data_IF_186652288719
#
_entry.id   IF_186652288719
#
_cell.length_a   1.000
_cell.length_b   1.000
_cell.length_c   1.000
_cell.angle_alpha   90.00
_cell.angle_beta   90.00
_cell.angle_gamma   90.00
#
_symmetry.space_group_name_H-M   'P 1'
#
loop_
_entity.id
_entity.type
_entity.pdbx_description
1 polymer ?
#
# COMPACT_ATOMS: atom_id res chain seq x y z
N UNK A 1 -19.33 -51.89 -34.12
CA UNK A 1 -19.85 -51.31 -33.17
C UNK A 1 -18.72 -50.90 -32.57
N UNK A 2 -18.68 -49.19 -32.31
CA UNK A 2 -17.46 -48.87 -31.12
C UNK A 2 -15.99 -48.11 -31.40
N UNK A 3 -16.23 -47.43 -32.45
CA UNK A 3 -14.83 -46.26 -32.74
C UNK A 3 -14.97 -44.99 -32.62
N UNK A 4 -16.02 -44.97 -32.94
CA UNK A 4 -16.59 -43.52 -32.84
C UNK A 4 -16.50 -42.60 -31.18
N UNK A 5 -16.73 -43.18 -29.96
CA UNK A 5 -16.92 -42.85 -28.62
C UNK A 5 -15.52 -42.52 -28.29
N UNK A 6 -14.45 -42.82 -28.60
CA UNK A 6 -13.34 -42.16 -28.16
C UNK A 6 -13.13 -40.92 -28.52
N UNK A 7 -12.50 -40.47 -29.78
CA UNK A 7 -12.43 -39.62 -30.89
C UNK A 7 -13.89 -38.42 -30.29
N UNK A 8 -14.78 -38.67 -30.24
CA UNK A 8 -15.76 -37.18 -29.23
C UNK A 8 -15.36 -37.23 -28.11
N UNK A 9 -15.05 -37.76 -27.28
CA UNK A 9 -14.36 -37.67 -25.89
C UNK A 9 -13.00 -36.89 -26.02
N UNK A 10 -11.96 -37.18 -26.66
CA UNK A 10 -11.34 -36.30 -26.86
C UNK A 10 -11.20 -35.00 -27.28
N UNK A 11 -12.54 -34.90 -28.40
CA UNK A 11 -12.74 -33.78 -28.74
C UNK A 11 -13.21 -32.50 -27.85
N UNK A 12 -14.15 -33.04 -27.05
CA UNK A 12 -14.70 -32.10 -25.85
C UNK A 12 -13.90 -32.04 -24.80
N UNK A 13 -12.79 -32.62 -24.49
CA UNK A 13 -11.43 -32.19 -24.10
C UNK A 13 -10.61 -31.04 -24.09
N UNK A 14 -10.53 -31.25 -25.55
CA UNK A 14 -10.01 -29.75 -26.27
C UNK A 14 -10.66 -28.39 -26.14
N UNK A 15 -11.85 -28.40 -26.24
CA UNK A 15 -12.95 -27.52 -26.04
C UNK A 15 -12.82 -26.69 -24.45
N UNK A 16 -12.40 -28.00 -23.29
CA UNK A 16 -12.44 -27.17 -22.17
C UNK A 16 -10.67 -26.41 -21.52
N UNK A 17 -10.90 -25.46 -22.87
CA UNK A 17 -9.16 -24.89 -22.32
C UNK A 17 -9.89 -24.23 -20.82
N UNK A 18 -9.01 -24.57 -19.81
CA UNK A 18 -9.48 -23.39 -18.80
C UNK A 18 -8.93 -22.00 -19.02
N UNK A 19 -10.04 -21.32 -19.01
CA UNK A 19 -9.77 -19.63 -18.99
C UNK A 19 -9.01 -19.73 -17.82
N UNK A 20 -7.80 -19.17 -18.58
CA UNK A 20 -6.83 -18.31 -17.35
C UNK A 20 -7.21 -17.27 -17.66
N UNK A 21 -7.94 -16.97 -16.12
CA UNK A 21 -8.09 -15.52 -15.82
C UNK A 21 -6.99 -14.97 -15.43
N UNK A 22 -6.72 -13.88 -16.43
CA UNK A 22 -5.96 -13.00 -16.31
C UNK A 22 -5.61 -12.39 -14.99
N UNK A 23 -4.35 -12.37 -14.01
CA UNK A 23 -4.94 -12.01 -13.02
C UNK A 23 -4.26 -10.27 -13.24
N UNK A 24 -5.86 -9.51 -12.79
CA UNK A 24 -5.35 -8.62 -12.51
C UNK A 24 -4.30 -7.85 -11.74
N UNK A 25 -3.37 -6.94 -11.92
CA UNK A 25 -2.56 -6.25 -11.85
C UNK A 25 -2.94 -5.03 -10.91
N UNK A 26 -2.05 -4.52 -9.82
CA UNK A 26 -2.05 -3.35 -9.29
C UNK A 26 -1.91 -2.09 -10.49
N UNK A 27 -1.05 -2.24 -11.14
CA UNK A 27 -1.57 -1.59 -12.28
C UNK A 27 -2.93 -1.39 -13.21
N UNK A 28 -3.34 -2.08 -13.30
CA UNK A 28 -4.44 -2.51 -14.37
C UNK A 28 -5.79 -1.67 -13.33
N UNK A 29 -5.59 -2.24 -12.34
CA UNK A 29 -6.71 -1.37 -11.27
C UNK A 29 -6.62 -0.03 -11.13
N UNK A 30 -5.25 0.83 -11.05
CA UNK A 30 -5.00 1.99 -10.84
C UNK A 30 -5.70 2.85 -12.68
N UNK A 31 -5.26 2.06 -13.57
CA UNK A 31 -5.67 2.82 -15.23
C UNK A 31 -7.01 2.66 -15.65
N UNK A 32 -7.78 1.44 -14.69
CA UNK A 32 -9.11 1.20 -14.93
C UNK A 32 -9.69 2.83 -14.14
N UNK A 33 -9.29 2.84 -12.72
CA UNK A 33 -9.88 3.81 -12.09
C UNK A 33 -9.75 5.15 -12.56
N UNK A 34 -8.03 5.72 -13.30
CA UNK A 34 -8.31 6.79 -14.27
C UNK A 34 -9.05 6.94 -15.30
N UNK A 35 -9.16 5.44 -16.03
CA UNK A 35 -10.04 6.01 -17.72
C UNK A 35 -11.31 6.11 -16.86
N UNK A 36 -12.00 5.40 -16.06
CA UNK A 36 -13.43 6.15 -15.23
C UNK A 36 -13.56 6.92 -14.93
N UNK A 37 -12.64 7.68 -14.02
CA UNK A 37 -12.56 8.83 -13.63
C UNK A 37 -12.43 10.20 -14.89
N UNK A 38 -11.43 9.86 -15.90
CA UNK A 38 -11.19 10.86 -17.03
C UNK A 38 -12.84 10.77 -17.80
N UNK A 39 -13.56 9.57 -17.78
CA UNK A 39 -14.72 9.51 -18.81
C UNK A 39 -15.81 10.25 -18.34
N UNK A 40 -15.88 10.37 -16.88
CA UNK A 40 -16.79 10.88 -16.29
C UNK A 40 -16.78 12.54 -16.07
N UNK A 41 -15.18 12.92 -16.08
CA UNK A 41 -14.59 14.18 -15.81
C UNK A 41 -15.03 15.17 -17.38
N UNK A 42 -15.02 14.26 -18.38
CA UNK A 42 -15.79 15.17 -20.25
C UNK A 42 -16.50 15.86 -20.02
N UNK A 43 -17.49 15.46 -19.22
CA UNK A 43 -19.31 16.46 -18.93
C UNK A 43 -18.91 17.36 -18.51
N UNK A 44 -18.13 17.27 -17.11
CA UNK A 44 -17.60 18.76 -16.19
C UNK A 44 -17.61 19.92 -16.80
N UNK A 45 -17.98 21.06 -16.31
CA UNK A 45 -17.99 22.83 -16.32
C UNK A 45 -16.06 22.99 -16.24
N UNK A 46 -15.61 23.69 -17.14
CA UNK A 46 -14.53 23.93 -16.64
C UNK A 46 -14.19 24.09 -15.41
N UNK A 47 -14.50 25.42 -14.43
CA UNK A 47 -14.14 25.45 -12.96
C UNK A 47 -14.01 23.69 -12.47
N UNK A 48 -15.42 23.01 -12.54
CA UNK A 48 -14.96 21.80 -11.56
C UNK A 48 -14.19 21.32 -11.80
N UNK A 49 -13.62 21.04 -13.22
CA UNK A 49 -12.17 20.45 -13.44
C UNK A 49 -11.55 21.19 -13.24
N UNK A 50 -10.97 22.63 -12.48
CA UNK A 50 -9.82 22.67 -12.15
C UNK A 50 -10.24 22.19 -10.89
N UNK A 51 -10.99 22.81 -10.13
CA UNK A 51 -11.52 22.48 -8.64
C UNK A 51 -10.59 21.08 -8.29
N UNK A 52 -11.46 19.75 -9.24
CA UNK A 52 -10.81 18.33 -9.17
C UNK A 52 -9.23 18.47 -9.35
N UNK A 53 -8.54 19.11 -10.31
CA UNK A 53 -7.29 19.20 -10.35
C UNK A 53 -6.41 19.85 -9.58
N UNK A 54 -6.75 20.71 -8.55
CA UNK A 54 -6.25 21.34 -7.57
C UNK A 54 -6.37 20.53 -6.39
N UNK A 55 -7.28 20.15 -6.22
CA UNK A 55 -7.72 18.65 -5.16
C UNK A 55 -6.75 17.39 -5.63
N UNK A 56 -6.54 17.11 -6.45
CA UNK A 56 -5.52 16.09 -6.67
C UNK A 56 -4.25 16.12 -6.68
N UNK A 57 -3.76 17.85 -7.07
CA UNK A 57 -2.95 17.54 -6.30
C UNK A 57 -2.42 18.01 -4.97
N UNK A 58 -3.44 18.69 -4.37
CA UNK A 58 -2.89 18.93 -2.99
C UNK A 58 -3.43 17.52 -1.67
N UNK A 59 -3.67 16.80 -2.88
CA UNK A 59 -4.01 15.33 -1.45
C UNK A 59 -2.89 14.27 -1.92
N UNK A 60 -2.38 14.56 -3.11
CA UNK A 60 -0.93 14.20 -3.56
C UNK A 60 0.21 14.88 -2.94
N UNK A 61 -0.38 16.13 -2.68
CA UNK A 61 1.15 16.55 -2.12
C UNK A 61 0.74 16.76 -0.68
N UNK A 62 -0.03 16.58 -0.05
CA UNK A 62 -0.30 16.12 1.67
C UNK A 62 0.26 14.48 1.88
N UNK A 63 -0.17 13.32 0.82
CA UNK A 63 0.26 12.48 1.18
C UNK A 63 1.74 12.52 1.27
N UNK A 64 2.12 12.42 0.21
CA UNK A 64 3.61 12.74 0.01
C UNK A 64 4.33 13.54 1.14
N UNK A 65 3.95 14.70 1.67
CA UNK A 65 4.78 15.19 3.20
C UNK A 65 4.50 14.72 4.27
N UNK A 66 3.49 13.95 4.52
CA UNK A 66 3.31 13.04 5.53
C UNK A 66 4.20 11.61 5.58
N UNK A 67 4.37 11.05 4.42
CA UNK A 67 5.20 9.97 4.04
C UNK A 67 6.68 10.54 4.29
N UNK A 68 7.39 11.28 3.09
CA UNK A 68 8.36 11.97 3.49
C UNK A 68 8.77 11.80 5.05
N UNK A 69 7.77 12.30 5.64
CA UNK A 69 8.08 12.65 7.41
C UNK A 69 8.45 11.27 7.91
N UNK A 70 7.28 10.76 7.98
CA UNK A 70 7.78 9.54 8.46
C UNK A 70 8.78 8.43 7.61
N UNK A 71 9.20 8.38 6.45
CA UNK A 71 10.47 8.43 6.38
C UNK A 71 11.60 8.58 6.85
N UNK A 72 11.75 9.47 7.10
CA UNK A 72 12.69 10.40 7.75
C UNK A 72 12.44 10.29 9.37
N UNK A 73 11.37 9.49 9.67
CA UNK A 73 11.57 8.76 10.95
C UNK A 73 11.55 7.72 11.29
N UNK A 74 11.76 6.17 10.16
CA UNK A 74 11.67 5.25 9.87
C UNK A 74 13.54 4.86 9.83
N UNK A 75 14.15 5.97 8.99
CA UNK A 75 15.20 5.64 8.68
C UNK A 75 16.47 5.96 10.05
N UNK A 76 15.55 7.10 11.10
CA UNK A 76 16.12 7.48 12.50
C UNK A 76 16.00 6.04 13.27
N UNK A 77 14.60 5.49 13.08
CA UNK A 77 14.63 4.47 14.07
C UNK A 77 15.76 3.95 13.62
N UNK A 78 15.99 3.10 12.76
CA UNK A 78 17.09 1.97 12.16
C UNK A 78 18.66 2.21 12.72
N UNK A 79 18.93 3.69 12.30
CA UNK A 79 19.98 4.18 12.68
C UNK A 79 20.40 4.23 14.49
N UNK A 80 19.41 4.10 15.10
CA UNK A 80 18.85 4.46 16.58
C UNK A 80 19.26 2.68 17.02
N UNK A 81 18.64 1.93 16.52
CA UNK A 81 19.04 0.52 16.49
C UNK A 81 20.15 0.18 16.24
N UNK A 82 20.60 0.29 15.14
CA UNK A 82 21.84 0.15 15.01
C UNK A 82 23.12 0.42 15.69
N UNK A 83 23.24 1.53 16.34
CA UNK A 83 23.79 2.24 17.24
C UNK A 83 23.58 1.52 18.58
N UNK A 84 22.46 1.42 18.93
CA UNK A 84 22.58 0.29 20.03
C UNK A 84 23.17 -0.77 20.00
N UNK A 85 22.64 -1.43 19.29
CA UNK A 85 23.79 -2.92 18.91
C UNK A 85 25.13 -2.71 19.08
N UNK A 86 26.03 -1.37 18.03
CA UNK A 86 27.00 -1.69 18.13
C UNK A 86 27.54 -1.31 19.96
N UNK A 87 26.71 -0.14 20.36
CA UNK A 87 27.28 -0.15 21.71
C UNK A 87 27.26 -1.18 22.75
N UNK A 88 26.20 -2.04 22.45
CA UNK A 88 26.32 -3.38 23.84
C UNK A 88 26.98 -4.48 22.60
N UNK A 89 27.57 -4.58 21.69
CA UNK A 89 28.04 -5.68 21.17
C UNK A 89 27.69 -6.94 20.59
N UNK A 90 26.30 -6.51 20.23
CA UNK A 90 25.07 -7.71 20.42
C UNK A 90 25.65 -8.18 19.08
N UNK A 91 25.73 -9.35 18.75
CA UNK A 91 26.49 -10.22 17.52
C UNK A 91 24.94 -10.68 17.12
N UNK A 92 24.58 -9.95 15.88
CA UNK A 92 23.48 -9.95 15.55
C UNK A 92 23.00 -11.82 14.58
N UNK A 93 22.39 -12.42 15.23
CA UNK A 93 21.90 -13.89 14.70
C UNK A 93 21.79 -13.28 13.25
N UNK A 94 22.60 -13.54 11.82
CA UNK A 94 22.04 -13.92 10.46
C UNK A 94 20.89 -15.07 10.51
N UNK A 95 19.91 -14.07 10.24
CA UNK A 95 18.72 -14.93 10.00
C UNK A 95 18.49 -15.38 9.20
N UNK A 96 18.45 -16.94 8.77
CA UNK A 96 18.07 -18.06 7.90
C UNK A 96 17.00 -17.97 7.18
N UNK A 97 16.38 -16.56 7.29
CA UNK A 97 14.76 -16.22 6.73
C UNK A 97 13.30 -16.67 7.34
N UNK A 98 13.95 -18.17 8.29
CA UNK A 98 12.48 -19.30 7.92
C UNK A 98 12.13 -19.03 9.63
N UNK A 99 12.93 -18.53 10.33
CA UNK A 99 12.43 -18.55 12.20
C UNK A 99 13.08 -17.11 12.52
N UNK A 100 11.75 -16.59 12.88
CA UNK A 100 11.88 -15.18 13.37
C UNK A 100 11.45 -15.29 14.97
N UNK A 101 12.70 -14.64 15.87
CA UNK A 101 12.58 -14.86 17.42
C UNK A 101 11.91 -13.44 18.07
N UNK A 102 10.84 -13.62 17.38
CA UNK A 102 10.15 -12.00 18.55
C UNK A 102 10.54 -12.29 19.84
N UNK A 103 10.77 -12.80 20.44
CA UNK A 103 11.19 -12.68 21.76
C UNK A 103 12.57 -11.93 21.73
N UNK A 104 13.56 -11.93 21.13
CA UNK A 104 14.83 -11.10 21.16
C UNK A 104 14.52 -9.97 21.17
N UNK A 105 14.66 -9.06 22.08
CA UNK A 105 14.37 -7.64 21.68
C UNK A 105 14.84 -6.76 20.56
N UNK A 106 16.23 -6.66 19.93
CA UNK A 106 16.62 -6.62 18.82
C UNK A 106 15.95 -6.96 17.43
N UNK A 107 15.54 -8.41 17.21
CA UNK A 107 14.83 -8.74 16.20
C UNK A 107 13.80 -8.46 16.68
N UNK A 108 13.05 -8.52 17.69
CA UNK A 108 11.63 -7.61 17.52
C UNK A 108 11.69 -6.14 16.95
N UNK A 109 12.19 -5.21 17.27
CA UNK A 109 12.23 -4.14 17.29
C UNK A 109 12.87 -3.70 15.77
N UNK A 110 13.69 -4.69 15.08
CA UNK A 110 14.22 -4.61 13.52
C UNK A 110 12.99 -4.62 12.91
N UNK A 111 11.62 -5.84 13.14
CA UNK A 111 10.72 -6.37 12.54
C UNK A 111 9.89 -4.88 12.47
N UNK A 112 9.24 -4.83 13.58
CA UNK A 112 8.35 -3.62 13.45
C UNK A 112 9.04 -2.26 12.79
N UNK A 113 10.21 -1.56 12.84
CA UNK A 113 11.03 -0.62 12.15
C UNK A 113 10.46 -1.04 10.49
N UNK A 114 10.88 -2.54 10.40
CA UNK A 114 10.78 -2.74 8.54
C UNK A 114 9.81 -2.71 8.33
N UNK A 115 8.54 -3.36 8.86
CA UNK A 115 7.27 -3.37 8.92
C UNK A 115 6.22 -2.12 8.82
N UNK A 116 6.78 -1.25 9.90
CA UNK A 116 6.21 0.40 9.75
C UNK A 116 7.19 1.12 8.31
N UNK A 117 8.62 0.65 8.02
CA UNK A 117 8.87 1.44 6.80
C UNK A 117 8.29 0.69 5.85
N UNK A 118 8.27 -0.44 5.25
CA UNK A 118 7.01 -0.79 4.29
C UNK A 118 6.44 -0.05 4.10
N UNK A 119 5.09 -0.49 5.26
CA UNK A 119 3.63 0.56 5.37
C UNK A 119 3.84 2.12 4.62
N UNK A 120 5.11 2.59 5.04
CA UNK A 120 5.48 4.00 4.72
C UNK A 120 5.80 3.92 3.12
N UNK A 121 6.33 3.19 2.85
CA UNK A 121 6.25 2.71 1.63
C UNK A 121 5.47 2.38 0.51
N UNK A 122 4.47 2.23 0.79
CA UNK A 122 3.13 1.84 0.27
C UNK A 122 2.54 2.96 0.45
N UNK A 123 2.24 3.26 1.40
CA UNK A 123 1.34 4.46 1.19
C UNK A 123 1.64 5.91 0.24
N UNK A 124 3.16 5.75 0.64
CA UNK A 124 4.12 6.79 -0.53
C UNK A 124 3.20 6.49 -2.07
N UNK A 125 3.32 5.11 -2.34
CA UNK A 125 2.80 4.72 -4.16
C UNK A 125 1.35 4.73 -4.49
N UNK A 126 0.40 5.35 -2.90
CA UNK A 126 -0.73 4.99 -3.34
C UNK A 126 -1.30 6.54 -4.49
N UNK A 127 -2.17 6.11 -4.83
CA UNK A 127 -3.07 7.76 -5.87
C UNK A 127 -4.37 7.79 -5.30
N UNK A 128 -4.73 8.64 -4.64
CA UNK A 128 -6.29 9.08 -4.57
C UNK A 128 -7.28 9.50 -5.40
N UNK A 129 -7.66 9.10 -6.25
CA UNK A 129 -8.48 9.31 -7.18
C UNK A 129 -9.95 8.90 -6.66
N UNK A 130 -10.80 10.44 -7.20
CA UNK A 130 -11.82 10.33 -6.15
C UNK A 130 -12.95 9.24 -7.27
N UNK A 131 -14.28 8.90 -6.78
CA UNK A 131 -14.98 8.31 -7.02
C UNK A 131 -16.26 9.16 -7.91
N UNK A 132 -15.87 9.72 -8.81
CA UNK A 132 -16.99 10.33 -9.18
C UNK A 132 -18.59 10.42 -9.63
N UNK A 133 -19.81 10.57 -8.65
CA UNK A 133 -21.05 10.21 -9.17
C UNK A 133 -21.39 11.32 -9.68
N UNK A 134 -20.82 12.40 -9.63
CA UNK A 134 -21.86 13.38 -10.85
C UNK A 134 -21.79 14.96 -10.23
N UNK A 135 -21.22 15.91 -11.09
CA UNK A 135 -20.87 17.23 -10.68
C UNK A 135 -21.27 18.03 -9.64
N UNK A 136 -22.73 18.00 -9.49
CA UNK A 136 -23.32 18.28 -7.97
C UNK A 136 -23.03 18.06 -7.30
N UNK A 137 -22.17 16.88 -6.55
CA UNK A 137 -21.70 15.75 -5.85
C UNK A 137 -20.20 16.00 -5.73
N UNK A 138 -19.61 16.76 -6.27
CA UNK A 138 -18.27 17.14 -6.39
C UNK A 138 -17.36 17.18 -4.97
N UNK A 139 -18.37 17.99 -4.05
CA UNK A 139 -16.88 18.60 -2.84
C UNK A 139 -17.85 17.13 -1.98
N UNK A 140 -19.05 16.05 -1.90
CA UNK A 140 -19.12 15.01 -1.50
C UNK A 140 -18.16 13.77 -1.36
N UNK A 141 -18.08 13.55 -2.94
CA UNK A 141 -17.09 13.00 -3.76
C UNK A 141 -15.75 13.03 -3.11
N UNK A 142 -14.73 14.12 -3.16
CA UNK A 142 -13.74 15.22 -2.34
C UNK A 142 -13.47 14.75 -1.43
N UNK A 143 -15.00 14.73 -0.04
CA UNK A 143 -14.59 14.49 1.00
C UNK A 143 -14.64 12.82 1.38
N UNK A 144 -15.31 11.97 0.80
CA UNK A 144 -15.16 10.75 0.77
C UNK A 144 -13.16 10.60 0.57
N UNK A 145 -12.97 10.84 -0.32
CA UNK A 145 -11.32 11.07 -0.87
C UNK A 145 -10.45 11.28 0.31
N UNK A 146 -10.73 12.21 0.83
CA UNK A 146 -9.96 13.04 2.14
C UNK A 146 -10.41 11.51 3.06
N UNK A 147 -11.11 11.45 3.48
CA UNK A 147 -11.84 10.47 4.57
C UNK A 147 -11.04 9.44 4.18
N UNK A 148 -10.57 8.56 3.24
CA UNK A 148 -10.15 7.32 3.21
C UNK A 148 -8.33 7.92 3.37
N UNK A 149 -7.83 9.11 2.54
CA UNK A 149 -6.13 9.06 2.87
C UNK A 149 -6.54 9.39 4.76
N UNK A 150 -6.90 10.13 4.92
CA UNK A 150 -7.25 10.39 6.98
C UNK A 150 -6.69 9.00 7.48
N UNK A 151 -8.04 8.08 7.00
CA UNK A 151 -8.09 6.74 7.74
C UNK A 151 -6.65 5.96 7.31
N UNK A 152 -6.23 5.74 6.25
CA UNK A 152 -4.74 5.80 5.77
C UNK A 152 -3.68 6.04 6.49
N UNK A 153 -3.61 7.45 6.64
CA UNK A 153 -2.32 8.35 7.71
C UNK A 153 -2.61 7.34 9.27
N UNK A 154 -4.00 7.47 9.88
CA UNK A 154 -4.14 6.62 10.82
C UNK A 154 -3.59 5.28 10.77
N UNK A 155 -3.54 4.83 10.28
CA UNK A 155 -3.24 3.10 10.20
C UNK A 155 -2.06 3.03 10.15
N UNK A 156 -1.28 4.08 9.13
CA UNK A 156 0.22 4.70 9.04
C UNK A 156 1.25 4.86 10.37
N UNK A 157 0.51 6.00 11.13
CA UNK A 157 0.80 6.35 12.67
C UNK A 157 0.63 5.49 13.90
N UNK A 158 -0.40 4.34 13.55
CA UNK A 158 -0.43 3.33 14.16
C UNK A 158 0.51 2.35 14.36
N UNK A 159 1.13 2.49 13.28
CA UNK A 159 2.71 1.31 12.63
C UNK A 159 3.93 1.71 13.43
N UNK A 160 4.04 3.51 12.54
CA UNK A 160 5.14 3.99 13.36
C UNK A 160 5.46 4.34 14.25
N UNK A 161 4.38 4.42 15.42
CA UNK A 161 4.59 4.80 16.60
C UNK A 161 4.86 3.42 17.41
N UNK A 162 4.02 2.16 16.84
CA UNK A 162 4.23 1.07 17.33
C UNK A 162 5.73 0.70 17.37
N UNK A 163 6.26 1.19 16.21
CA UNK A 163 7.65 0.76 15.69
C UNK A 163 8.74 1.21 16.78
N UNK A 164 8.11 2.97 17.67
CA UNK A 164 9.31 3.87 17.92
C UNK A 164 8.75 3.12 19.86
N UNK A 165 7.40 2.92 20.15
CA UNK A 165 7.69 2.34 21.46
C UNK A 165 8.08 1.03 21.31
N UNK A 166 8.65 0.01 20.62
CA UNK A 166 9.10 -1.17 21.15
C UNK A 166 10.59 -0.66 20.53
N UNK A 167 11.03 -0.12 20.03
CA UNK A 167 12.56 0.90 20.18
C UNK A 167 12.83 1.16 21.49
N UNK A 168 11.92 2.31 21.69
CA UNK A 168 11.71 3.23 23.04
C UNK A 168 11.93 1.83 24.51
N UNK A 169 11.27 1.10 23.98
CA UNK A 169 11.35 -0.03 25.34
C UNK A 169 12.43 -0.79 25.71
N UNK A 170 13.09 -1.41 24.24
CA UNK A 170 14.51 -1.87 24.35
C UNK A 170 15.52 -0.72 24.81
N UNK A 171 15.45 0.17 24.72
CA UNK A 171 16.73 1.49 25.04
C UNK A 171 16.28 1.62 26.43
N UNK A 172 15.62 1.43 27.03
CA UNK A 172 15.32 1.48 28.59
C UNK A 172 15.81 0.22 29.59
N UNK A 173 16.26 -0.73 29.04
CA UNK A 173 17.25 -1.93 29.08
C UNK A 173 18.48 -1.35 29.58
#
# INVERSE_FOLDING_TARGET
MSKILPAVIFLLFLILTPTIQARTTPEDIVNAKKQEYNQRLQNYSPESKQKLADFERKIADLNKLITDDYETQMLRHGTILDEYIRRNEISERQGDGISRNLSEPVENSRYWITYAHEAVAYQAAKIYIPSLTGETNINRDITSQINILQSDINILRGKVTKSKNILMSLLKK
#
